data_IF_428395446849
#
_entry.id   IF_428395446849
#
_cell.length_a   1.000
_cell.length_b   1.000
_cell.length_c   1.000
_cell.angle_alpha   90.00
_cell.angle_beta   90.00
_cell.angle_gamma   90.00
#
_symmetry.space_group_name_H-M   'P 1'
#
loop_
_entity.id
_entity.type
_entity.pdbx_description
1 polymer ?
#
# COMPACT_ATOMS: atom_id res chain seq x y z
N UNK A 1 -8.72 0.13 -5.64
CA UNK A 1 -7.42 -0.14 -4.97
C UNK A 1 -6.66 1.16 -4.70
N UNK A 2 -5.44 1.04 -4.15
CA UNK A 2 -4.58 2.20 -3.80
C UNK A 2 -3.55 2.42 -4.89
N UNK A 3 -3.13 3.69 -5.01
CA UNK A 3 -2.10 4.12 -5.97
C UNK A 3 -0.74 4.19 -5.27
N UNK A 4 0.35 4.00 -6.03
CA UNK A 4 1.71 4.21 -5.52
C UNK A 4 1.88 5.69 -5.16
N UNK A 5 2.32 5.94 -3.92
CA UNK A 5 2.46 7.29 -3.38
C UNK A 5 1.35 7.62 -2.40
N UNK A 6 0.20 6.92 -2.49
CA UNK A 6 -0.91 7.03 -1.53
C UNK A 6 -0.57 6.23 -0.26
N UNK A 7 -1.46 6.24 0.74
CA UNK A 7 -1.31 5.45 1.98
C UNK A 7 -2.11 4.13 1.89
N UNK A 8 -1.48 3.02 2.32
CA UNK A 8 -2.14 1.68 2.32
C UNK A 8 -1.62 0.85 3.49
N UNK A 9 -2.48 -0.03 4.02
CA UNK A 9 -2.20 -0.82 5.24
C UNK A 9 -1.19 -1.96 4.94
N UNK A 10 -0.36 -2.25 5.95
CA UNK A 10 0.89 -3.08 5.88
C UNK A 10 0.82 -4.28 4.91
N UNK A 11 -0.09 -5.22 5.15
CA UNK A 11 -0.18 -6.46 4.35
C UNK A 11 -1.64 -6.76 3.94
N UNK A 12 -2.43 -5.69 3.80
CA UNK A 12 -3.85 -5.79 3.43
C UNK A 12 -4.07 -5.82 1.89
N UNK A 13 -2.95 -5.85 1.13
CA UNK A 13 -2.93 -5.96 -0.36
C UNK A 13 -3.67 -4.79 -1.04
N UNK A 14 -3.78 -3.65 -0.34
CA UNK A 14 -4.64 -2.53 -0.75
C UNK A 14 -4.24 -1.93 -2.12
N UNK A 15 -2.92 -1.87 -2.40
CA UNK A 15 -2.38 -1.27 -3.64
C UNK A 15 -2.57 -2.16 -4.88
N UNK A 16 -2.64 -1.49 -6.06
CA UNK A 16 -2.52 -2.14 -7.39
C UNK A 16 -1.05 -2.17 -7.83
N UNK A 17 -0.25 -1.24 -7.28
CA UNK A 17 1.21 -1.20 -7.46
C UNK A 17 1.84 -0.45 -6.27
N UNK A 18 3.05 -0.85 -5.87
CA UNK A 18 3.74 -0.26 -4.71
C UNK A 18 3.60 -1.16 -3.48
N UNK A 19 4.67 -1.24 -2.68
CA UNK A 19 4.69 -2.07 -1.46
C UNK A 19 4.08 -1.27 -0.30
N UNK A 20 3.08 -1.85 0.39
CA UNK A 20 2.46 -1.24 1.57
C UNK A 20 3.44 -1.30 2.78
N UNK A 21 4.43 -0.40 2.76
CA UNK A 21 5.53 -0.34 3.73
C UNK A 21 5.44 0.99 4.49
N UNK A 22 5.56 0.93 5.82
CA UNK A 22 5.50 2.11 6.73
C UNK A 22 4.11 2.80 6.63
N UNK A 23 3.08 1.95 6.45
CA UNK A 23 1.68 2.39 6.32
C UNK A 23 1.37 3.17 5.04
N UNK A 24 2.30 3.14 4.05
CA UNK A 24 2.16 3.85 2.76
C UNK A 24 2.60 2.97 1.58
N UNK A 25 2.14 3.34 0.39
CA UNK A 25 2.33 2.56 -0.83
C UNK A 25 3.66 2.97 -1.52
#
# INVERSE_FOLDING_TARGET
CKRKGSSCRRTSYDCCTGSCRNGKCX
#
